data_IF_332102938602
#
_entry.id   IF_332102938602
#
_cell.length_a   1.000
_cell.length_b   1.000
_cell.length_c   1.000
_cell.angle_alpha   90.00
_cell.angle_beta   90.00
_cell.angle_gamma   90.00
#
_symmetry.space_group_name_H-M   'P 1'
#
loop_
_entity.id
_entity.type
_entity.pdbx_description
1 polymer ?
#
# COMPACT_ATOMS: atom_id res chain seq x y z
N UNK A 1 -30.74 4.17 12.65
CA UNK A 1 -29.41 3.94 12.45
C UNK A 1 -28.54 3.24 11.62
N UNK A 2 -27.79 3.59 10.39
CA UNK A 2 -27.43 2.96 9.79
C UNK A 2 -26.01 1.48 10.29
N UNK A 3 -26.42 0.64 10.51
CA UNK A 3 -25.13 0.18 11.06
C UNK A 3 -24.34 -0.30 10.17
N UNK A 4 -22.90 0.38 10.22
CA UNK A 4 -22.00 0.56 9.25
C UNK A 4 -21.43 -1.30 9.25
N UNK A 5 -21.49 -2.22 8.40
CA UNK A 5 -20.71 -3.22 8.34
C UNK A 5 -19.35 -3.60 8.88
N UNK A 6 -19.08 -4.66 9.52
CA UNK A 6 -18.07 -5.16 10.74
C UNK A 6 -17.27 -5.15 9.65
N UNK A 7 -17.78 -5.71 8.22
CA UNK A 7 -16.43 -5.33 6.87
C UNK A 7 -15.47 -3.78 6.77
N UNK A 8 -16.29 -3.24 6.93
CA UNK A 8 -16.34 -1.59 6.34
C UNK A 8 -15.64 -0.98 7.42
N UNK A 9 -15.83 -1.21 8.58
CA UNK A 9 -14.92 -0.65 9.64
C UNK A 9 -14.03 -0.95 9.92
N UNK A 10 -13.68 -2.28 9.70
CA UNK A 10 -12.16 -3.03 9.91
C UNK A 10 -11.61 -2.82 9.03
N UNK A 11 -11.81 -1.96 7.56
CA UNK A 11 -10.96 -1.28 6.52
C UNK A 11 -10.82 -0.01 6.76
N UNK A 12 -12.11 0.67 6.83
CA UNK A 12 -11.99 2.02 7.70
C UNK A 12 -11.02 2.67 8.61
N UNK A 13 -10.37 1.52 9.90
CA UNK A 13 -9.75 1.58 10.86
C UNK A 13 -8.29 1.39 10.31
N UNK A 14 -8.16 0.10 9.14
CA UNK A 14 -6.44 -0.36 8.52
C UNK A 14 -6.27 0.81 8.01
N UNK A 15 -7.01 1.39 6.92
CA UNK A 15 -6.65 2.86 6.23
C UNK A 15 -6.43 3.94 6.84
N UNK A 16 -7.30 4.12 7.94
CA UNK A 16 -6.89 5.37 9.11
C UNK A 16 -5.49 5.25 9.94
N UNK A 17 -5.12 3.79 10.20
CA UNK A 17 -4.04 3.31 10.62
C UNK A 17 -2.93 3.77 10.06
N UNK A 18 -2.97 3.26 8.42
CA UNK A 18 -2.20 3.73 7.39
C UNK A 18 -1.92 5.32 7.51
N UNK A 19 -2.90 5.92 7.77
CA UNK A 19 -2.50 7.25 7.34
C UNK A 19 -1.75 7.98 8.75
N UNK A 20 -2.30 7.44 9.77
CA UNK A 20 -1.47 7.85 11.11
C UNK A 20 0.03 7.14 11.00
N UNK A 21 0.25 5.96 10.66
CA UNK A 21 1.72 5.65 10.35
C UNK A 21 2.41 6.45 9.47
N UNK A 22 1.84 6.45 8.21
CA UNK A 22 2.76 7.43 7.02
C UNK A 22 3.00 8.95 7.61
N UNK A 23 1.70 9.79 8.37
CA UNK A 23 2.19 10.70 8.51
C UNK A 23 3.17 10.67 10.02
N UNK A 24 3.71 10.24 10.32
CA UNK A 24 4.39 9.81 11.34
C UNK A 24 5.87 9.30 10.93
N UNK A 25 5.81 8.92 9.79
CA UNK A 25 7.42 8.46 9.00
C UNK A 25 7.20 9.78 7.87
N UNK A 26 6.12 10.82 7.92
CA UNK A 26 7.03 11.97 7.23
C UNK A 26 7.53 12.95 8.02
N UNK A 27 8.64 13.04 9.08
CA UNK A 27 9.32 13.81 9.47
C UNK A 27 10.95 13.91 8.88
N UNK A 28 11.29 15.30 8.28
CA UNK A 28 12.68 15.34 7.43
C UNK A 28 13.63 15.39 8.48
N UNK A 29 13.46 15.53 9.55
CA UNK A 29 14.48 15.30 11.07
C UNK A 29 14.50 14.12 11.25
N UNK A 30 13.68 12.73 11.23
CA UNK A 30 13.92 11.37 11.56
C UNK A 30 14.88 10.85 9.90
N UNK A 31 13.95 11.61 8.96
CA UNK A 31 14.89 11.06 7.53
C UNK A 31 16.29 11.75 7.80
N UNK A 32 16.94 12.82 8.16
CA UNK A 32 18.54 13.14 8.35
C UNK A 32 18.98 12.34 9.03
N UNK A 33 18.59 12.18 10.43
CA UNK A 33 18.89 11.01 11.43
C UNK A 33 19.33 9.79 10.97
N UNK A 34 18.30 9.35 10.41
CA UNK A 34 18.48 7.86 9.36
C UNK A 34 19.87 7.85 8.53
N UNK A 35 19.44 8.72 7.60
CA UNK A 35 20.69 8.89 6.72
C UNK A 35 21.97 8.76 7.12
N UNK A 36 21.64 9.93 8.59
CA UNK A 36 23.40 10.11 9.30
C UNK A 36 23.71 8.69 10.08
N UNK A 37 22.39 7.76 10.40
CA UNK A 37 22.98 6.78 11.29
C UNK A 37 23.92 5.57 10.47
N UNK A 38 22.93 5.64 8.96
CA UNK A 38 23.72 4.36 7.85
C UNK A 38 24.94 4.83 7.87
N UNK A 39 25.16 6.33 7.48
CA UNK A 39 26.54 6.35 7.04
C UNK A 39 27.46 5.74 8.62
N UNK A 40 27.46 6.52 9.52
CA UNK A 40 27.94 6.10 10.63
C UNK A 40 28.31 4.62 11.23
N UNK A 41 27.14 3.76 11.06
CA UNK A 41 27.38 2.75 11.23
C UNK A 41 28.07 1.67 9.93
N UNK A 42 27.65 1.82 8.94
CA UNK A 42 28.92 1.38 7.49
C UNK A 42 29.99 1.75 7.45
N UNK A 43 30.63 3.26 7.98
CA UNK A 43 31.58 3.55 8.38
C UNK A 43 32.79 2.82 9.34
N UNK A 44 31.95 2.58 10.22
CA UNK A 44 32.47 1.40 11.12
C UNK A 44 33.31 0.12 11.14
N UNK A 45 32.62 -0.55 9.61
CA UNK A 45 32.70 -1.62 9.11
C UNK A 45 34.26 -1.59 8.70
N UNK A 46 34.90 -2.76 9.23
CA UNK A 46 36.30 -2.85 8.44
C UNK A 46 36.70 -2.97 6.78
N UNK A 47 35.72 -2.73 5.79
CA UNK A 47 35.70 -3.25 4.64
C UNK A 47 36.08 -1.94 4.19
N UNK A 48 36.83 -2.32 2.58
CA UNK A 48 37.47 -1.67 1.81
C UNK A 48 36.59 0.00 1.75
N UNK A 49 36.81 0.86 1.74
CA UNK A 49 36.18 2.29 0.99
C UNK A 49 35.08 2.33 0.24
N UNK A 50 35.40 1.72 -1.13
CA UNK A 50 34.44 1.25 -2.37
C UNK A 50 33.31 1.11 -1.85
N UNK A 51 33.35 -0.16 -1.46
CA UNK A 51 32.44 -1.38 -0.86
C UNK A 51 31.36 -0.16 0.05
N UNK A 52 31.78 0.58 1.10
CA UNK A 52 30.97 0.95 2.32
C UNK A 52 30.74 2.15 1.04
N UNK A 53 31.10 2.57 0.49
CA UNK A 53 30.49 4.10 -0.03
C UNK A 53 28.96 3.11 -0.75
N UNK A 54 29.31 2.37 -1.86
CA UNK A 54 28.00 1.42 -2.83
C UNK A 54 26.95 1.05 -1.54
N UNK A 55 27.86 0.57 -0.67
CA UNK A 55 26.80 0.42 0.85
C UNK A 55 25.71 1.56 1.49
N UNK A 56 26.33 2.33 1.87
CA UNK A 56 25.72 3.87 2.05
C UNK A 56 24.89 4.88 0.85
N UNK A 57 25.05 4.25 -0.26
CA UNK A 57 24.49 5.11 -1.50
C UNK A 57 23.06 4.18 -1.36
N UNK A 58 23.81 2.92 -1.69
CA UNK A 58 22.29 2.21 -1.84
C UNK A 58 21.45 1.91 -0.65
N UNK A 59 21.61 1.81 0.88
CA UNK A 59 20.79 1.94 1.80
C UNK A 59 20.28 3.21 2.28
N UNK A 60 21.08 4.18 1.53
CA UNK A 60 20.44 6.05 2.00
C UNK A 60 19.69 5.80 0.41
N UNK A 61 19.33 5.65 -0.52
CA UNK A 61 18.41 5.54 -1.62
C UNK A 61 17.31 5.18 -1.43
N UNK A 62 17.79 3.68 -0.82
CA UNK A 62 15.98 2.57 -0.35
C UNK A 62 15.29 3.62 0.10
N UNK A 63 16.06 4.34 1.35
CA UNK A 63 15.27 5.21 3.00
C UNK A 63 14.65 6.90 2.02
N UNK A 64 15.37 7.23 1.34
CA UNK A 64 14.52 8.51 0.59
C UNK A 64 13.61 7.58 -0.34
N UNK A 65 13.99 6.82 -1.37
CA UNK A 65 12.72 6.11 -2.01
C UNK A 65 11.06 5.69 -1.09
N UNK A 66 11.52 5.30 0.48
CA UNK A 66 10.49 4.96 1.46
C UNK A 66 9.87 6.23 1.59
N UNK A 67 10.99 6.99 1.84
CA UNK A 67 9.78 8.55 2.15
C UNK A 67 9.63 9.30 1.37
N UNK A 68 9.67 8.87 0.18
CA UNK A 68 9.04 9.39 -0.72
C UNK A 68 7.94 8.73 -1.25
N UNK A 69 8.07 7.14 -1.24
CA UNK A 69 6.28 7.13 -1.23
C UNK A 69 5.50 6.82 0.16
N UNK A 70 5.68 7.37 1.49
CA UNK A 70 5.10 7.74 2.32
C UNK A 70 4.27 8.89 1.90
N UNK A 71 4.91 9.95 1.27
CA UNK A 71 3.85 10.59 0.78
C UNK A 71 2.72 10.41 -0.45
N UNK A 72 3.01 9.29 -0.96
CA UNK A 72 1.87 8.84 -2.33
C UNK A 72 0.79 7.95 -1.79
N UNK A 73 1.50 7.60 -0.69
CA UNK A 73 0.89 6.07 0.06
C UNK A 73 -0.32 7.06 1.10
N UNK A 74 0.05 8.39 1.62
CA UNK A 74 -0.88 9.06 2.06
C UNK A 74 -1.59 9.68 1.33
N UNK A 75 -1.15 10.36 0.38
CA UNK A 75 -2.24 10.55 -1.22
C UNK A 75 -3.30 9.75 -0.99
N UNK A 76 -2.51 8.38 -1.60
CA UNK A 76 -3.62 7.11 -2.11
C UNK A 76 -4.50 7.40 -0.88
N UNK A 77 -3.89 7.05 0.39
CA UNK A 77 -4.89 6.38 1.51
C UNK A 77 -6.06 7.81 1.81
N UNK A 78 -5.84 8.51 1.72
CA UNK A 78 -6.74 9.76 1.48
C UNK A 78 -7.81 9.35 0.64
N UNK A 79 -7.47 9.31 -0.57
CA UNK A 79 -8.22 9.30 -1.74
C UNK A 79 -9.30 8.30 -1.63
N UNK A 80 -8.82 6.84 -1.07
CA UNK A 80 -9.43 5.65 -1.09
C UNK A 80 -10.41 5.90 0.26
N UNK A 81 -10.74 6.71 0.86
CA UNK A 81 -11.71 7.24 2.01
C UNK A 81 -13.19 7.35 1.25
N UNK A 82 -13.26 7.52 0.04
CA UNK A 82 -14.03 7.95 -0.67
C UNK A 82 -14.95 6.47 -1.00
N UNK A 83 -14.31 5.50 -1.95
CA UNK A 83 -14.99 4.54 -2.41
C UNK A 83 -15.07 3.41 -1.39
N UNK A 84 -14.19 3.84 0.00
CA UNK A 84 -14.53 2.74 1.32
C UNK A 84 -15.89 3.24 1.83
N UNK A 85 -16.30 4.50 2.02
CA UNK A 85 -17.23 4.99 2.50
C UNK A 85 -18.56 5.03 1.38
N UNK A 86 -18.61 5.04 0.12
CA UNK A 86 -19.90 5.29 -0.37
C UNK A 86 -19.86 4.05 -1.08
N UNK A 87 -19.22 2.69 -1.00
CA UNK A 87 -19.47 1.52 -1.34
C UNK A 87 -19.30 1.60 -3.36
N UNK A 88 -18.63 3.07 -3.63
CA UNK A 88 -18.82 3.28 -5.06
C UNK A 88 -17.36 3.80 -6.02
N UNK A 89 -17.19 3.41 -7.33
CA UNK A 89 -15.89 3.81 -7.83
C UNK A 89 -15.15 3.10 -7.71
N UNK A 90 -15.02 1.76 -7.87
CA UNK A 90 -13.61 0.76 -7.19
C UNK A 90 -12.24 1.31 -8.08
N UNK A 91 -12.38 1.79 -9.00
CA UNK A 91 -10.83 2.84 -9.66
C UNK A 91 -10.00 3.33 -8.27
N UNK A 92 -11.22 3.90 -7.55
CA UNK A 92 -10.15 5.11 -6.52
C UNK A 92 -9.36 4.47 -5.75
N UNK A 93 -9.55 2.71 -5.79
CA UNK A 93 -8.82 2.26 -4.78
C UNK A 93 -7.39 1.50 -5.42
N UNK A 94 -7.12 1.92 -6.64
CA UNK A 94 -6.18 0.76 -7.31
C UNK A 94 -5.00 1.90 -7.26
N UNK A 95 -4.60 2.78 -6.94
CA UNK A 95 -3.54 3.85 -6.08
C UNK A 95 -3.05 3.28 -4.78
N UNK A 96 -3.71 2.67 -4.33
CA UNK A 96 -4.02 2.48 -2.83
C UNK A 96 -3.11 1.03 -2.73
N UNK A 97 -3.87 -0.03 -3.38
CA UNK A 97 -3.24 -1.04 -3.77
C UNK A 97 -1.90 -1.21 -4.34
N UNK A 98 -1.60 -0.78 -5.52
CA UNK A 98 -0.41 -0.51 -6.18
C UNK A 98 0.77 0.34 -5.25
N UNK A 99 0.31 1.15 -4.34
CA UNK A 99 1.23 1.71 -3.58
C UNK A 99 1.38 0.70 -2.42
N UNK A 100 0.52 -0.13 -1.82
CA UNK A 100 1.00 -0.97 -0.66
C UNK A 100 1.20 -1.94 -1.21
N UNK A 101 1.54 -2.31 -2.41
CA UNK A 101 2.05 -3.22 -3.74
C UNK A 101 3.73 -3.35 -3.22
N UNK A 102 4.06 -1.81 -3.99
CA UNK A 102 5.54 -1.45 -4.20
C UNK A 102 5.96 -1.08 -2.77
N UNK A 103 5.89 -0.90 -1.52
CA UNK A 103 5.72 -0.62 -0.28
C UNK A 103 6.00 -1.45 0.44
N UNK A 104 4.94 -2.56 0.92
CA UNK A 104 5.25 -3.95 1.33
C UNK A 104 5.32 -5.04 0.61
N UNK A 105 5.70 -5.13 -0.48
CA UNK A 105 6.41 -6.20 -1.26
C UNK A 105 7.66 -5.94 -1.77
N UNK A 106 7.75 -4.72 -2.84
CA UNK A 106 9.11 -4.52 -3.61
C UNK A 106 9.79 -3.90 -2.72
N UNK A 107 9.82 -3.17 -2.53
CA UNK A 107 10.60 -2.53 -1.43
C UNK A 107 11.38 -3.56 0.16
N UNK A 108 10.49 -4.09 0.62
CA UNK A 108 10.35 -4.93 1.75
C UNK A 108 11.24 -5.88 1.17
N UNK A 109 10.97 -6.63 -0.09
CA UNK A 109 12.09 -7.27 -0.40
C UNK A 109 13.63 -6.76 -1.04
N UNK A 110 13.55 -5.92 -1.49
CA UNK A 110 14.98 -4.94 -1.34
C UNK A 110 15.53 -4.57 -0.19
N UNK A 111 14.58 -4.45 0.90
CA UNK A 111 15.47 -4.30 2.22
C UNK A 111 16.12 -5.74 2.72
N UNK A 112 14.93 -6.65 2.04
CA UNK A 112 15.64 -8.09 2.71
C UNK A 112 17.24 -8.56 1.95
N UNK A 113 17.16 -7.96 0.60
CA UNK A 113 18.62 -8.26 -0.19
C UNK A 113 19.53 -7.33 -0.04
N UNK A 114 19.64 -6.02 0.27
CA UNK A 114 20.18 -5.51 1.43
C UNK A 114 20.44 -5.52 2.45
N UNK A 115 19.88 -5.98 3.18
CA UNK A 115 20.25 -6.36 4.94
C UNK A 115 21.07 -7.70 4.84
N UNK A 116 20.84 -9.02 4.07
CA UNK A 116 21.32 -9.86 3.70
C UNK A 116 23.05 -9.26 3.32
N UNK A 117 23.10 -8.60 2.00
CA UNK A 117 24.21 -7.95 1.79
C UNK A 117 24.82 -7.60 2.89
N UNK A 118 24.58 -6.43 3.69
CA UNK A 118 24.78 -5.89 5.02
C UNK A 118 25.72 -6.75 5.79
N UNK A 119 24.82 -8.12 5.94
CA UNK A 119 25.88 -8.70 7.06
C UNK A 119 26.50 -9.55 6.23
N UNK A 120 26.36 -9.65 5.25
CA UNK A 120 27.49 -10.82 4.95
C UNK A 120 28.85 -10.16 4.51
N UNK A 121 28.67 -8.60 3.96
CA UNK A 121 29.52 -8.14 3.16
C UNK A 121 30.29 -7.27 4.59
N UNK A 122 29.87 -6.78 5.56
CA UNK A 122 30.21 -5.86 6.05
C UNK A 122 30.09 -6.34 7.78
N UNK A 123 29.10 -7.17 8.04
CA UNK A 123 29.43 -8.17 9.62
C UNK A 123 29.16 -8.99 9.05
N UNK A 124 30.35 -9.69 8.81
CA UNK A 124 30.58 -11.82 8.25
C UNK A 124 30.19 -12.14 9.54
N UNK A 125 30.80 -11.94 11.23
CA UNK A 125 30.50 -12.80 12.66
C UNK A 125 29.60 -12.62 13.30
N UNK A 126 28.27 -12.23 12.56
CA UNK A 126 27.13 -11.88 13.17
C UNK A 126 25.90 -12.39 12.88
N UNK A 127 26.29 -13.66 13.08
CA UNK A 127 25.17 -14.85 12.83
C UNK A 127 23.68 -14.56 13.33
N UNK A 128 23.67 -14.91 14.77
CA UNK A 128 22.81 -14.41 15.86
C UNK A 128 21.59 -12.78 15.41
N UNK A 129 22.24 -11.58 14.43
CA UNK A 129 21.75 -10.54 14.12
C UNK A 129 21.36 -10.73 12.54
N UNK A 130 21.60 -11.56 12.21
CA UNK A 130 21.04 -12.35 10.93
C UNK A 130 19.58 -12.88 11.07
N UNK A 131 19.79 -13.68 12.21
CA UNK A 131 18.24 -14.60 12.25
C UNK A 131 17.45 -13.55 12.93
N UNK A 132 17.57 -13.23 13.45
CA UNK A 132 16.56 -11.69 14.41
C UNK A 132 16.18 -10.80 13.15
N UNK A 133 17.21 -10.18 12.28
CA UNK A 133 16.80 -9.31 11.24
C UNK A 133 15.99 -10.11 10.49
N UNK A 134 16.30 -11.67 9.91
CA UNK A 134 15.21 -12.45 8.86
C UNK A 134 13.60 -12.90 9.68
N UNK A 135 13.67 -13.18 10.91
CA UNK A 135 12.37 -12.86 11.56
C UNK A 135 11.65 -11.75 11.74
N UNK A 136 12.57 -10.70 11.83
CA UNK A 136 11.40 -9.37 11.88
C UNK A 136 10.97 -9.24 10.21
N UNK A 137 11.49 -9.77 9.02
CA UNK A 137 11.28 -9.21 8.47
C UNK A 137 10.26 -9.84 7.38
N UNK A 138 10.45 -10.97 8.16
CA UNK A 138 9.58 -12.55 7.43
C UNK A 138 8.30 -11.67 7.98
N UNK A 139 8.15 -11.47 9.42
CA UNK A 139 6.70 -11.35 10.08
C UNK A 139 6.11 -10.01 9.32
N UNK A 140 7.16 -9.00 8.80
CA UNK A 140 6.77 -7.02 8.31
C UNK A 140 5.91 -7.75 7.20
N UNK A 141 6.80 -8.66 6.12
CA UNK A 141 5.75 -9.28 4.95
C UNK A 141 4.67 -9.91 5.16
N UNK A 142 4.56 -10.58 6.12
CA UNK A 142 3.18 -11.75 5.91
C UNK A 142 2.18 -10.61 6.46
N UNK A 143 2.77 -9.53 7.52
CA UNK A 143 1.47 -8.76 7.74
C UNK A 143 1.18 -7.39 7.01
N UNK A 144 2.29 -7.37 5.87
CA UNK A 144 1.86 -6.76 4.66
C UNK A 144 1.13 -7.36 3.58
N UNK A 145 1.25 -8.37 3.37
CA UNK A 145 0.70 -9.33 2.49
C UNK A 145 -1.19 -9.51 2.75
N UNK A 146 -1.00 -9.10 3.96
CA UNK A 146 -2.06 -10.08 4.78
C UNK A 146 -3.37 -8.30 4.53
N UNK A 147 -2.36 -7.53 4.76
CA UNK A 147 -3.29 -6.12 4.76
C UNK A 147 -3.55 -5.92 3.53
N UNK A 148 -2.56 -6.58 1.83
CA UNK A 148 -2.79 -6.28 0.96
C UNK A 148 -3.99 -7.20 0.17
N UNK A 149 -4.02 -8.42 0.82
CA UNK A 149 -5.37 -9.45 0.72
C UNK A 149 -6.53 -8.55 1.24
N UNK A 150 -6.14 -8.11 2.03
CA UNK A 150 -7.93 -7.22 2.32
C UNK A 150 -8.25 -6.10 1.30
N UNK A 151 -7.21 -5.25 1.10
CA UNK A 151 -7.86 -4.23 -0.13
C UNK A 151 -7.94 -4.84 -1.51
N UNK A 152 -7.35 -5.75 -2.53
CA UNK A 152 -7.85 -6.47 -3.41
C UNK A 152 -9.06 -7.31 -3.00
N UNK A 153 -9.21 -8.15 -2.35
CA UNK A 153 -10.93 -8.67 -1.76
C UNK A 153 -11.85 -7.75 -2.23
N UNK A 154 -11.37 -6.16 -1.31
CA UNK A 154 -12.20 -5.25 -1.39
C UNK A 154 -12.77 -4.81 -2.86
N UNK A 155 -11.43 -4.84 -3.13
CA UNK A 155 -11.86 -3.94 -5.15
C UNK A 155 -12.36 -5.42 -5.76
N UNK A 156 -12.37 -6.13 -5.90
CA UNK A 156 -12.90 -7.41 -6.27
C UNK A 156 -14.22 -7.50 -5.87
N UNK A 157 -14.43 -7.15 -4.76
CA UNK A 157 -15.86 -6.96 -4.21
C UNK A 157 -16.52 -5.74 -4.90
N UNK A 158 -16.01 -4.85 -4.57
CA UNK A 158 -16.80 -3.46 -5.37
C UNK A 158 -16.69 -3.61 -6.81
N UNK A 159 -15.80 -4.19 -7.60
CA UNK A 159 -15.98 -4.92 -9.03
C UNK A 159 -16.82 -5.40 -9.38
N UNK A 160 -17.06 -6.31 -8.85
CA UNK A 160 -18.28 -7.12 -9.23
C UNK A 160 -19.81 -6.26 -9.06
N UNK A 161 -19.81 -5.55 -7.57
CA UNK A 161 -20.65 -5.12 -7.35
C UNK A 161 -21.20 -4.20 -8.55
N UNK A 162 -20.09 -3.47 -9.32
CA UNK A 162 -20.44 -2.43 -9.96
C UNK A 162 -20.82 -3.06 -11.13
N UNK A 163 -20.47 -4.56 -11.63
CA UNK A 163 -20.92 -5.31 -12.69
C UNK A 163 -22.23 -5.82 -12.69
N UNK A 164 -22.25 -6.32 -11.29
CA UNK A 164 -24.04 -6.33 -11.14
C UNK A 164 -25.02 -5.54 -10.96
N UNK A 165 -24.53 -4.00 -11.09
CA UNK A 165 -25.55 -3.05 -11.11
C UNK A 165 -25.35 -2.51 -12.59
N UNK A 166 -24.54 -2.46 -13.05
CA UNK A 166 -24.40 -2.51 -14.64
C UNK A 166 -25.20 -3.56 -15.40
N UNK A 167 -24.95 -4.55 -14.98
CA UNK A 167 -26.15 -5.80 -15.37
C UNK A 167 -27.51 -5.72 -15.23
N UNK A 168 -28.07 -5.13 -13.99
CA UNK A 168 -29.25 -4.78 -13.82
C UNK A 168 -29.99 -2.96 -14.30
N UNK A 169 -28.78 -2.55 -14.48
CA UNK A 169 -28.98 -1.29 -15.32
C UNK A 169 -29.29 -1.22 -16.48
N UNK A 170 -28.98 -2.32 -17.40
CA UNK A 170 -28.72 -2.78 -18.86
C UNK A 170 -30.35 -3.82 -18.76
N UNK A 171 -30.66 -4.39 -17.76
CA UNK A 171 -32.01 -5.15 -17.26
C UNK A 171 -33.24 -4.24 -17.32
N UNK A 172 -33.16 -3.05 -16.26
CA UNK A 172 -33.70 -2.08 -16.40
C UNK A 172 -34.62 -1.92 -17.70
N UNK A 173 -35.68 -2.20 -17.53
CA UNK A 173 -36.21 -2.46 -19.43
C UNK A 173 -36.87 -0.84 -19.79
N UNK A 174 -36.53 -0.34 -20.82
CA UNK A 174 -36.39 0.46 -21.32
C UNK A 174 -38.08 1.06 -21.80
N UNK A 175 -38.63 0.55 -20.70
CA UNK A 175 -40.42 0.55 -21.27
C UNK A 175 -41.17 1.57 -20.63
N UNK A 176 -40.31 2.94 -20.11
CA UNK A 176 -41.14 3.89 -20.27
C UNK A 176 -40.77 4.38 -21.42
N UNK A 177 -40.06 4.36 -22.65
CA UNK A 177 -40.48 4.93 -23.75
C UNK A 177 -41.26 4.42 -24.68
N UNK A 178 -41.70 3.18 -24.54
CA UNK A 178 -42.82 2.32 -25.53
C UNK A 178 -44.29 2.92 -24.91
N UNK A 179 -44.14 2.93 -23.60
CA UNK A 179 -45.59 3.13 -23.14
C UNK A 179 -46.17 4.45 -23.81
N UNK A 180 -45.55 5.90 -23.79
CA UNK A 180 -45.99 6.84 -24.52
C UNK A 180 -45.54 6.75 -26.11
N UNK A 181 -45.19 6.40 -26.85
CA UNK A 181 -45.05 5.86 -28.29
C UNK A 181 -46.51 4.95 -28.74
N UNK A 182 -47.24 4.39 -28.11
CA UNK A 182 -48.12 3.49 -28.11
C UNK A 182 -49.20 4.46 -27.78
N UNK A 183 -50.02 5.29 -26.81
CA UNK A 183 -50.61 6.01 -26.59
C UNK A 183 -50.73 7.51 -27.80
N UNK A 184 -49.71 7.66 -28.63
CA UNK A 184 -49.95 8.81 -29.39
C UNK A 184 -50.68 7.84 -30.58
N UNK A 185 -50.82 6.30 -30.76
CA UNK A 185 -51.42 6.09 -31.97
C UNK A 185 -52.60 5.50 -32.04
N UNK A 186 -53.30 5.77 -30.39
CA UNK A 186 -54.30 5.68 -30.15
C UNK A 186 -55.91 6.90 -30.15
N UNK A 187 -54.83 7.83 -30.40
CA UNK A 187 -55.90 9.28 -30.78
C UNK A 187 -55.39 10.13 -32.10
N UNK A 188 -55.27 9.05 -33.30
CA UNK A 188 -55.87 9.40 -34.60
C UNK A 188 -56.54 8.70 -35.36
#
# INVERSE_FOLDING_TARGET
MNDISYSKLKLLFINVFNILHNAAYLNVYRLYSDIRNVKVEVDKSEQETWIREIFIFLITGLVVVRFLLCFVGLAASIVAIYPILTNSQAELLMPTVIVQTVDNVVLNLYEMMLGYGSLCFLYPTSTPVFVFFLAKLSLKIALSISVLNIYSDQHSHLANLGSFQEEMSSLEPDSIDEIELTNQNLIS
#
